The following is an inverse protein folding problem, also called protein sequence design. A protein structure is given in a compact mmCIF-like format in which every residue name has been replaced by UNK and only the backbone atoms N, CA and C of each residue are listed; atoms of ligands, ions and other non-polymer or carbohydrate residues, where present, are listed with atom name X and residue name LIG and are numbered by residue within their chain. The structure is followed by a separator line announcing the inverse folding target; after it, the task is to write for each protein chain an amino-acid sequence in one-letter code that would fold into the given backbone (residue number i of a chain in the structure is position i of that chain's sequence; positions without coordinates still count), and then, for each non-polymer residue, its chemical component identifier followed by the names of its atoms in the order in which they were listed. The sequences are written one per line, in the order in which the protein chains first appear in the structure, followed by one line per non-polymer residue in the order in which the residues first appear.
data_IF_074204277303
#
_entry.id   IF_074204277303
#
_cell.length_a   1.000
_cell.length_b   1.000
_cell.length_c   1.000
_cell.angle_alpha   90.00
_cell.angle_beta   90.00
_cell.angle_gamma   90.00
#
_symmetry.space_group_name_H-M   'P 1'
#
loop_
_entity.id
_entity.type
_entity.pdbx_description
1 polymer ?
#
# COMPACT_ATOMS: atom_id res chain seq x y z
N UNK A 1 -11.32 41.73 28.03
CA UNK A 1 -10.69 41.75 26.63
C UNK A 1 -9.80 40.80 26.28
N UNK A 2 -9.90 39.80 25.52
CA UNK A 2 -9.00 38.88 24.67
C UNK A 2 -8.77 39.47 23.34
N UNK A 3 -7.00 39.21 23.64
CA UNK A 3 -6.22 40.14 22.61
C UNK A 3 -6.79 39.10 21.37
N UNK A 4 -6.42 39.56 20.04
CA UNK A 4 -7.18 38.95 18.85
C UNK A 4 -6.00 38.15 18.37
N UNK A 5 -6.25 36.88 18.39
CA UNK A 5 -5.21 36.06 17.91
C UNK A 5 -4.31 36.60 16.13
N UNK A 6 -2.93 36.50 16.27
CA UNK A 6 -2.67 36.94 15.19
C UNK A 6 -2.79 35.46 13.83
N UNK A 7 -3.30 36.55 12.67
CA UNK A 7 -3.93 36.21 11.84
C UNK A 7 -2.76 35.36 10.84
N UNK A 8 -2.64 34.02 11.13
CA UNK A 8 -1.41 33.13 9.80
C UNK A 8 -0.85 33.59 8.88
N UNK A 9 0.84 33.71 8.89
CA UNK A 9 1.08 34.35 7.77
C UNK A 9 0.72 33.78 6.53
N UNK A 10 0.46 34.51 5.33
CA UNK A 10 0.14 33.92 4.17
C UNK A 10 0.85 32.81 3.62
N UNK A 11 0.84 31.59 3.05
CA UNK A 11 1.56 30.21 3.28
C UNK A 11 2.92 30.69 1.91
N UNK A 12 3.82 30.57 2.49
CA UNK A 12 4.90 30.85 1.00
C UNK A 12 5.02 30.05 0.17
N UNK A 13 4.47 30.75 -1.49
CA UNK A 13 4.48 30.40 -2.67
C UNK A 13 5.26 28.80 -2.33
N UNK A 14 4.52 27.76 -3.09
CA UNK A 14 4.99 26.78 -3.10
C UNK A 14 6.27 26.68 -4.09
N UNK A 15 7.43 26.64 -4.23
CA UNK A 15 8.04 26.00 -5.41
C UNK A 15 8.77 24.82 -5.01
N UNK A 16 8.71 24.49 -7.06
CA UNK A 16 9.25 22.53 -7.06
C UNK A 16 10.06 23.58 -8.35
N UNK A 17 9.89 22.92 -9.50
CA UNK A 17 10.69 23.19 -10.90
C UNK A 17 10.18 24.30 -11.20
N UNK A 18 8.75 25.02 -10.94
CA UNK A 18 8.44 26.20 -10.88
C UNK A 18 7.70 26.71 -9.52
N UNK A 19 7.31 27.55 -9.15
CA UNK A 19 6.33 27.99 -7.99
C UNK A 19 5.22 28.08 -8.52
N UNK A 20 4.14 28.01 -7.50
CA UNK A 20 3.12 28.61 -7.80
C UNK A 20 2.41 29.51 -8.86
N UNK A 21 1.40 29.71 -8.86
CA UNK A 21 0.87 31.18 -9.57
C UNK A 21 1.43 31.38 -10.92
N UNK A 22 2.16 30.10 -11.92
CA UNK A 22 2.46 30.15 -13.65
C UNK A 22 1.68 30.62 -14.37
N UNK A 23 1.88 31.04 -15.11
CA UNK A 23 0.67 31.15 -16.49
C UNK A 23 0.88 29.79 -17.18
N UNK A 24 -0.36 29.08 -16.99
CA UNK A 24 -0.37 28.26 -18.18
C UNK A 24 0.03 28.20 -19.61
N UNK A 25 -0.34 29.46 -19.86
CA UNK A 25 0.11 29.67 -21.19
C UNK A 25 1.64 28.87 -21.81
N UNK A 26 2.32 29.30 -20.41
CA UNK A 26 4.00 28.69 -20.93
C UNK A 26 3.78 26.94 -20.72
N UNK A 27 2.88 26.43 -20.55
CA UNK A 27 2.86 24.63 -20.36
C UNK A 27 3.51 24.48 -21.43
N UNK A 28 4.25 22.98 -21.46
CA UNK A 28 4.14 22.09 -22.92
C UNK A 28 3.18 21.27 -22.96
N UNK A 29 1.78 21.45 -22.20
CA UNK A 29 1.19 20.08 -22.63
C UNK A 29 -0.23 20.96 -21.71
N UNK A 30 -1.38 20.36 -22.71
CA UNK A 30 -2.81 20.40 -21.84
C UNK A 30 -3.23 18.85 -21.82
N UNK A 31 -3.46 18.29 -20.41
CA UNK A 31 -3.88 17.29 -19.94
C UNK A 31 -4.86 17.50 -19.18
N UNK A 32 -6.53 17.36 -20.05
CA UNK A 32 -7.93 17.23 -19.06
C UNK A 32 -7.93 15.93 -18.44
N UNK A 33 -7.98 16.42 -17.21
CA UNK A 33 -7.70 15.21 -16.33
C UNK A 33 -9.41 14.76 -16.04
N UNK A 34 -10.30 15.57 -15.83
CA UNK A 34 -11.63 15.12 -15.14
C UNK A 34 -12.19 16.46 -14.97
N UNK A 35 -13.61 16.98 -15.19
CA UNK A 35 -14.58 18.02 -15.50
C UNK A 35 -15.66 17.16 -14.34
N UNK A 36 -16.56 18.47 -14.21
CA UNK A 36 -17.74 18.99 -13.52
C UNK A 36 -18.38 19.65 -14.14
N UNK A 37 -19.94 19.44 -14.47
CA UNK A 37 -20.98 20.10 -14.58
C UNK A 37 -21.55 21.64 -13.75
N UNK A 38 -21.36 22.59 -14.20
CA UNK A 38 -22.48 23.59 -13.02
C UNK A 38 -23.15 24.50 -13.85
N UNK A 39 -24.13 24.26 -13.61
CA UNK A 39 -25.16 24.95 -13.83
C UNK A 39 -25.34 25.54 -15.82
N UNK A 40 -24.89 24.48 -16.52
CA UNK A 40 -24.77 24.80 -17.98
C UNK A 40 -23.33 24.93 -18.21
N UNK A 41 -22.23 24.96 -17.61
CA UNK A 41 -20.85 25.42 -17.35
C UNK A 41 -20.16 24.20 -17.01
N UNK A 42 -18.99 24.16 -17.35
CA UNK A 42 -18.12 23.20 -17.14
C UNK A 42 -16.87 23.54 -16.68
N UNK A 43 -16.56 22.91 -15.36
CA UNK A 43 -15.29 23.44 -14.86
C UNK A 43 -14.49 22.30 -14.61
N UNK A 44 -13.25 22.58 -15.36
CA UNK A 44 -12.09 21.16 -15.86
C UNK A 44 -11.10 21.28 -15.31
N UNK A 45 -10.26 20.46 -14.75
CA UNK A 45 -9.37 20.47 -14.11
C UNK A 45 -8.23 20.25 -15.52
N UNK A 46 -7.00 21.10 -15.64
CA UNK A 46 -6.00 20.75 -16.16
C UNK A 46 -4.67 20.33 -15.64
N UNK A 47 -3.65 19.80 -16.34
CA UNK A 47 -2.83 19.13 -15.63
C UNK A 47 -1.28 19.55 -16.89
N UNK A 48 0.33 19.87 -16.48
CA UNK A 48 0.81 19.71 -16.85
C UNK A 48 2.11 18.73 -16.16
N UNK A 49 2.07 17.51 -16.76
CA UNK A 49 2.28 16.44 -16.22
C UNK A 49 4.12 16.49 -16.05
N UNK A 50 4.61 17.28 -16.56
CA UNK A 50 6.21 17.65 -17.31
C UNK A 50 6.66 18.65 -16.29
N UNK A 51 5.65 19.84 -16.30
CA UNK A 51 6.41 20.61 -15.07
C UNK A 51 5.40 19.67 -13.50
N UNK A 52 4.55 18.96 -13.12
CA UNK A 52 4.17 19.14 -12.26
C UNK A 52 2.91 19.72 -11.75
N UNK A 53 2.66 20.65 -12.62
CA UNK A 53 1.74 21.42 -12.28
C UNK A 53 0.34 21.16 -12.39
N UNK A 54 -1.03 22.51 -12.27
CA UNK A 54 -2.24 22.14 -13.16
C UNK A 54 -2.55 23.08 -12.42
N UNK A 55 -3.90 23.46 -13.33
CA UNK A 55 -5.08 24.71 -13.42
C UNK A 55 -6.42 24.63 -13.61
N UNK A 56 -7.23 25.09 -13.16
CA UNK A 56 -8.74 25.18 -13.70
C UNK A 56 -8.96 25.80 -14.13
N UNK A 57 -10.08 25.62 -15.63
CA UNK A 57 -10.91 26.30 -16.22
C UNK A 57 -12.26 26.34 -15.77
N UNK A 58 -13.07 27.41 -16.23
CA UNK A 58 -14.62 27.21 -16.46
C UNK A 58 -14.86 27.62 -18.05
N UNK A 59 -15.34 27.41 -18.53
CA UNK A 59 -16.45 27.10 -19.84
C UNK A 59 -17.82 27.39 -20.36
N UNK A 60 -17.87 28.15 -20.89
CA UNK A 60 -19.25 28.60 -20.87
C UNK A 60 -19.71 29.24 -19.89
N UNK A 61 -19.04 29.89 -19.05
CA UNK A 61 -18.86 30.62 -18.49
C UNK A 61 -19.72 32.32 -18.32
N UNK A 62 -20.48 33.08 -17.65
CA UNK A 62 -20.90 34.34 -17.56
C UNK A 62 -20.14 34.91 -16.82
N UNK A 63 -19.84 36.79 -16.73
CA UNK A 63 -19.49 37.62 -16.50
C UNK A 63 -19.88 37.20 -14.61
N UNK A 64 -18.59 37.13 -14.35
CA UNK A 64 -18.35 36.95 -12.61
C UNK A 64 -18.58 35.75 -12.15
N UNK A 65 -18.83 34.58 -12.92
CA UNK A 65 -18.70 33.05 -12.53
C UNK A 65 -17.44 33.03 -12.11
N UNK A 66 -17.07 32.24 -11.17
CA UNK A 66 -15.98 31.85 -10.64
C UNK A 66 -15.42 30.21 -10.63
N UNK A 67 -14.27 30.51 -10.85
CA UNK A 67 -12.75 29.37 -10.71
C UNK A 67 -11.59 29.67 -10.20
N UNK A 68 -11.70 27.96 -9.55
CA UNK A 68 -10.44 27.86 -8.90
C UNK A 68 -10.11 26.62 -8.35
N UNK A 69 -8.88 26.22 -7.87
CA UNK A 69 -8.20 25.03 -7.35
C UNK A 69 -8.20 24.31 -5.84
N UNK A 70 -8.78 23.93 -5.22
CA UNK A 70 -8.09 22.80 -3.96
C UNK A 70 -7.47 22.12 -4.28
N UNK A 71 -6.40 21.78 -3.22
CA UNK A 71 -5.31 21.26 -2.85
C UNK A 71 -4.99 20.77 -1.45
N UNK A 72 -4.79 19.32 -1.73
CA UNK A 72 -4.43 18.42 -1.06
C UNK A 72 -3.32 17.35 -1.30
N UNK A 73 -3.05 17.21 0.55
CA UNK A 73 -1.59 16.64 0.25
C UNK A 73 -1.61 15.21 1.39
N UNK A 74 -2.90 14.49 1.38
CA UNK A 74 -3.58 13.15 2.07
C UNK A 74 -4.87 12.87 1.65
N UNK A 75 -4.48 12.60 -0.12
CA UNK A 75 -5.51 11.82 -0.97
C UNK A 75 -6.58 12.92 -0.80
N UNK A 76 -7.12 14.14 -0.33
CA UNK A 76 -7.89 14.63 -0.76
C UNK A 76 -9.10 14.48 0.41
N UNK A 77 -8.81 14.22 1.64
CA UNK A 77 -9.36 14.27 2.89
C UNK A 77 -9.38 15.77 3.58
N UNK A 78 -8.33 16.48 3.54
CA UNK A 78 -8.34 17.62 3.95
C UNK A 78 -7.90 18.29 2.67
N UNK A 79 -8.34 19.70 2.73
CA UNK A 79 -7.33 20.38 2.11
C UNK A 79 -7.98 22.29 2.61
N UNK A 80 -8.12 22.29 4.01
CA UNK A 80 -8.02 23.69 4.60
C UNK A 80 -6.55 24.37 4.11
N UNK A 81 -5.27 24.18 3.98
CA UNK A 81 -4.01 24.40 4.14
C UNK A 81 -3.73 24.99 2.16
N UNK A 82 -4.61 24.79 1.51
CA UNK A 82 -4.71 24.75 -0.16
C UNK A 82 -6.52 24.92 -1.11
N UNK A 83 -7.37 25.96 -0.18
CA UNK A 83 -8.47 25.68 -0.60
C UNK A 83 -8.70 27.18 -1.39
N UNK A 84 -9.44 26.98 -2.85
CA UNK A 84 -9.89 28.55 -2.97
C UNK A 84 -7.94 29.10 -3.62
N UNK A 85 -7.15 28.69 -4.20
CA UNK A 85 -5.55 28.75 -5.23
C UNK A 85 -6.35 29.01 -6.24
N UNK A 86 -6.03 30.54 -6.39
CA UNK A 86 -5.78 31.57 -7.69
C UNK A 86 -7.57 31.42 -8.29
N UNK A 87 -8.72 31.71 -7.03
CA UNK A 87 -9.55 31.94 -7.44
C UNK A 87 -9.84 33.39 -8.75
N UNK A 88 -10.46 33.33 -8.88
CA UNK A 88 -10.75 34.24 -9.92
C UNK A 88 -12.19 34.04 -10.91
N UNK A 89 -12.85 34.67 -11.94
CA UNK A 89 -13.72 35.38 -11.87
C UNK A 89 -13.60 35.46 -13.83
N UNK A 90 -14.67 35.16 -14.71
CA UNK A 90 -14.60 35.30 -15.76
C UNK A 90 -15.02 36.47 -16.09
N UNK A 91 -14.04 37.43 -17.00
CA UNK A 91 -14.32 38.76 -17.23
C UNK A 91 -15.30 39.09 -17.84
N UNK A 92 -15.91 39.96 -17.79
CA UNK A 92 -16.93 40.70 -18.78
C UNK A 92 -16.44 40.92 -20.61
N UNK A 93 -17.31 40.27 -21.24
CA UNK A 93 -17.30 39.51 -22.52
C UNK A 93 -16.70 38.54 -23.19
N UNK A 94 -16.30 38.17 -21.81
CA UNK A 94 -15.41 36.42 -22.14
C UNK A 94 -16.43 35.28 -22.02
N UNK A 95 -16.62 34.07 -22.55
CA UNK A 95 -17.54 32.76 -22.31
C UNK A 95 -16.66 31.54 -21.45
N UNK A 96 -15.14 32.25 -20.79
CA UNK A 96 -14.92 31.09 -20.02
C UNK A 96 -13.40 31.86 -19.86
N UNK A 97 -12.86 31.45 -18.48
CA UNK A 97 -11.88 31.81 -17.47
C UNK A 97 -10.89 30.96 -17.34
N UNK A 98 -9.71 30.97 -16.87
CA UNK A 98 -8.85 29.68 -15.61
C UNK A 98 -8.20 30.44 -15.31
N UNK A 99 -7.30 29.68 -13.61
CA UNK A 99 -6.76 29.77 -12.85
C UNK A 99 -5.34 30.14 -13.15
N UNK A 100 -4.14 30.64 -12.66
CA UNK A 100 -2.73 30.19 -13.04
C UNK A 100 -2.54 28.67 -12.45
N UNK A 101 -1.58 28.68 -12.65
CA UNK A 101 -0.98 26.78 -12.66
C UNK A 101 -0.23 26.81 -11.33
N UNK A 102 -0.60 25.69 -10.46
CA UNK A 102 0.02 25.19 -9.00
C UNK A 102 0.42 24.53 -8.79
N UNK A 103 1.39 23.96 -8.43
CA UNK A 103 1.97 22.72 -7.96
C UNK A 103 1.72 22.02 -7.17
N UNK A 104 1.36 19.97 -8.09
CA UNK A 104 0.85 19.33 -6.93
C UNK A 104 1.27 18.61 -5.96
N UNK A 105 2.27 18.26 -5.79
CA UNK A 105 3.24 17.87 -5.12
C UNK A 105 3.98 18.74 -4.16
N UNK A 106 4.16 18.86 -2.47
CA UNK A 106 5.12 20.08 -1.97
C UNK A 106 6.17 18.86 -1.85
N UNK A 107 7.50 18.88 -2.26
CA UNK A 107 8.62 18.31 -2.22
C UNK A 107 9.69 18.56 -0.96
N UNK A 108 9.26 20.26 -0.71
CA UNK A 108 9.92 20.72 0.93
C UNK A 108 9.39 20.00 1.82
N UNK A 109 7.97 19.48 1.76
CA UNK A 109 7.67 18.89 3.39
C UNK A 109 7.08 17.55 2.97
N UNK A 110 7.45 17.29 1.46
CA UNK A 110 7.17 15.89 1.16
C UNK A 110 5.75 15.34 1.50
N UNK A 111 5.04 16.81 0.90
CA UNK A 111 3.49 16.41 0.77
C UNK A 111 3.26 15.76 -0.70
N UNK A 112 3.07 14.47 -0.57
CA UNK A 112 2.14 14.11 -1.99
C UNK A 112 0.81 14.54 -2.54
N UNK A 113 0.55 15.01 -3.36
CA UNK A 113 -0.39 16.44 -3.52
C UNK A 113 -1.73 15.58 -4.45
N UNK A 114 -2.97 16.16 -4.48
CA UNK A 114 -3.77 16.25 -5.44
C UNK A 114 -4.62 17.67 -5.80
N UNK A 115 -4.65 17.56 -6.85
CA UNK A 115 -5.91 18.95 -7.01
C UNK A 115 -7.04 18.40 -7.69
N UNK A 116 -8.26 19.46 -7.47
CA UNK A 116 -9.55 19.80 -7.67
C UNK A 116 -10.09 21.26 -8.22
N UNK A 117 -10.55 21.12 -9.27
CA UNK A 117 -10.98 22.58 -9.99
C UNK A 117 -12.79 22.45 -9.35
N UNK A 118 -12.77 23.78 -8.84
CA UNK A 118 -13.86 24.08 -8.47
C UNK A 118 -14.85 25.04 -8.98
N UNK A 119 -15.87 25.25 -9.09
CA UNK A 119 -16.52 26.40 -9.83
C UNK A 119 -17.85 27.14 -8.93
N UNK A 120 -18.09 28.51 -8.96
CA UNK A 120 -18.94 29.09 -9.01
C UNK A 120 -19.95 29.87 -9.70
N UNK A 121 -21.36 29.60 -10.33
CA UNK A 121 -21.88 30.07 -11.27
C UNK A 121 -23.62 30.21 -10.66
N UNK A 122 -24.04 30.93 -10.59
CA UNK A 122 -25.44 31.79 -9.69
C UNK A 122 -25.90 31.35 -8.34
N UNK A 123 -24.90 31.19 -7.65
CA UNK A 123 -24.89 30.48 -6.66
C UNK A 123 -24.63 29.35 -6.36
N UNK A 124 -24.62 28.18 -7.43
CA UNK A 124 -24.25 26.94 -6.98
C UNK A 124 -22.75 26.77 -6.69
N UNK A 125 -21.95 25.69 -6.37
CA UNK A 125 -21.23 25.29 -6.59
C UNK A 125 -20.65 24.01 -6.89
N UNK A 126 -19.70 23.41 -8.27
CA UNK A 126 -19.43 22.07 -8.25
C UNK A 126 -18.04 22.28 -8.54
N UNK A 127 -17.99 20.74 -7.92
CA UNK A 127 -15.98 20.77 -8.08
C UNK A 127 -15.53 19.45 -8.85
N UNK A 128 -14.73 19.06 -9.76
CA UNK A 128 -14.24 17.99 -10.37
C UNK A 128 -14.09 17.02 -9.21
N UNK A 129 -13.99 15.36 -9.62
CA UNK A 129 -13.22 14.48 -8.76
C UNK A 129 -11.60 14.93 -8.18
N UNK A 130 -11.18 14.48 -7.52
CA UNK A 130 -9.80 14.69 -6.87
C UNK A 130 -8.81 14.78 -7.89
N UNK A 131 -8.03 14.81 -8.93
CA UNK A 131 -7.26 14.08 -9.69
C UNK A 131 -5.73 14.76 -9.46
N UNK A 132 -4.45 14.16 -10.08
CA UNK A 132 -3.42 14.17 -10.30
C UNK A 132 -2.34 14.31 -11.48
N UNK A 133 -1.60 15.17 -11.61
CA UNK A 133 -0.26 14.76 -12.58
C UNK A 133 0.21 13.07 -12.59
N UNK A 134 0.75 13.02 -13.88
CA UNK A 134 1.56 11.36 -14.06
C UNK A 134 2.71 11.34 -13.51
N UNK A 135 3.10 12.58 -13.43
CA UNK A 135 4.67 12.36 -12.33
C UNK A 135 4.64 11.95 -11.26
N UNK A 136 5.96 10.57 -10.95
CA UNK A 136 5.65 9.35 -10.17
C UNK A 136 4.79 8.43 -10.59
N UNK A 137 4.13 8.96 -11.51
CA UNK A 137 2.90 7.87 -11.77
C UNK A 137 2.69 7.89 -13.09
N UNK A 138 3.57 7.44 -14.01
CA UNK A 138 4.19 7.23 -15.63
C UNK A 138 3.43 5.75 -15.79
N UNK A 139 3.02 5.13 -14.73
CA UNK A 139 2.09 3.39 -14.92
C UNK A 139 1.77 3.06 -13.69
N UNK A 140 0.72 1.93 -14.19
CA UNK A 140 -0.30 1.56 -13.34
C UNK A 140 0.55 1.04 -11.69
N UNK A 141 1.51 0.80 -11.37
CA UNK A 141 2.32 0.49 -10.51
C UNK A 141 2.59 1.57 -9.66
N UNK A 142 3.57 2.46 -10.22
CA UNK A 142 4.02 3.75 -10.13
C UNK A 142 3.18 4.55 -9.76
N UNK A 143 1.67 4.80 -9.98
CA UNK A 143 0.39 5.17 -9.96
C UNK A 143 0.10 5.08 -8.54
N UNK A 144 -0.29 3.47 -8.18
CA UNK A 144 -0.86 2.83 -6.99
C UNK A 144 0.47 3.49 -5.88
N UNK A 145 1.56 3.32 -5.87
CA UNK A 145 2.75 3.66 -5.07
C UNK A 145 2.64 5.38 -4.66
N UNK A 146 2.39 5.99 -5.49
CA UNK A 146 2.31 7.45 -5.34
C UNK A 146 0.61 7.35 -4.49
N UNK A 147 -0.47 7.05 -4.56
CA UNK A 147 -1.54 7.39 -4.26
C UNK A 147 -1.27 6.23 -2.78
N UNK A 148 -0.50 5.46 -2.39
CA UNK A 148 -0.60 5.16 -1.45
C UNK A 148 0.07 5.54 -0.20
N UNK A 149 1.44 6.38 -1.03
CA UNK A 149 2.28 7.66 -0.31
C UNK A 149 1.68 8.94 0.41
N UNK A 150 0.47 9.36 -0.47
CA UNK A 150 -0.75 10.20 0.12
C UNK A 150 -1.56 9.99 1.42
N UNK A 151 -1.20 8.45 1.55
CA UNK A 151 -1.73 8.08 3.58
C UNK A 151 -0.23 7.90 4.17
N UNK A 152 1.17 8.34 3.74
CA UNK A 152 2.16 8.58 4.61
C UNK A 152 1.64 9.66 5.33
N UNK A 153 1.90 9.48 6.79
CA UNK A 153 1.58 10.28 7.37
C UNK A 153 3.07 10.99 8.13
N UNK A 154 3.43 12.00 7.82
CA UNK A 154 4.60 13.14 7.78
C UNK A 154 4.95 13.59 9.46
N UNK A 155 4.06 13.29 10.49
CA UNK A 155 4.29 12.92 11.68
C UNK A 155 4.74 11.28 12.32
N UNK A 156 3.90 10.81 12.49
CA UNK A 156 3.82 8.91 12.58
C UNK A 156 5.07 8.56 11.75
N UNK A 157 5.47 9.11 10.37
CA UNK A 157 5.77 8.29 9.77
C UNK A 157 5.80 7.08 9.67
N UNK A 158 4.21 6.43 9.25
CA UNK A 158 3.57 5.67 9.19
C UNK A 158 2.47 5.63 8.44
N UNK A 159 1.80 4.34 8.05
CA UNK A 159 0.86 4.89 6.99
C UNK A 159 -0.43 4.38 7.48
N UNK A 160 -1.48 5.46 7.16
CA UNK A 160 -2.63 5.51 7.91
C UNK A 160 -2.52 5.99 8.99
N UNK A 161 -1.54 7.10 9.83
CA UNK A 161 -1.89 7.62 10.84
C UNK A 161 -1.22 6.63 12.00
N UNK A 162 -1.98 5.45 12.34
CA UNK A 162 -1.39 4.00 13.29
C UNK A 162 -1.50 2.89 12.79
N UNK A 163 -1.50 2.58 11.98
CA UNK A 163 -1.20 1.23 11.23
C UNK A 163 -0.09 0.72 11.57
N UNK A 164 -0.20 -0.39 12.72
CA UNK A 164 1.43 -0.91 12.98
C UNK A 164 1.66 -1.88 12.03
N UNK A 165 0.94 -3.43 12.06
CA UNK A 165 1.56 -4.54 11.20
C UNK A 165 0.99 -4.07 9.92
N UNK A 166 0.00 -3.47 9.52
CA UNK A 166 -0.17 -3.18 8.36
C UNK A 166 0.57 -1.79 7.87
N UNK A 167 0.89 -1.13 8.53
CA UNK A 167 2.25 -0.04 7.92
C UNK A 167 3.19 -0.71 7.58
N UNK A 168 3.49 -1.98 7.85
CA UNK A 168 5.06 -2.69 7.50
C UNK A 168 4.58 -3.35 6.52
N UNK A 169 3.19 -3.93 5.94
CA UNK A 169 2.86 -4.16 4.74
C UNK A 169 3.03 -3.12 3.39
N UNK A 170 2.01 -1.79 4.20
CA UNK A 170 2.21 -0.79 3.40
C UNK A 170 4.05 -0.51 2.81
N UNK A 171 4.88 -0.52 3.97
CA UNK A 171 5.95 0.04 3.62
C UNK A 171 7.00 -0.86 2.40
N UNK A 172 6.77 -2.52 2.78
CA UNK A 172 7.09 -3.31 1.79
C UNK A 172 6.48 -3.30 0.74
N UNK A 173 5.41 -3.02 0.27
CA UNK A 173 4.78 -2.30 -1.53
C UNK A 173 5.41 -1.12 -1.83
N UNK A 174 5.90 -0.11 -1.18
CA UNK A 174 6.63 0.77 -1.23
C UNK A 174 8.31 0.55 -1.99
N UNK A 175 8.84 -0.49 -1.39
CA UNK A 175 10.03 -1.08 -1.13
C UNK A 175 10.55 -1.69 -2.68
N UNK A 176 9.25 -3.11 -2.74
CA UNK A 176 9.49 -3.56 -3.61
C UNK A 176 9.03 -2.96 -5.36
N UNK A 177 7.98 -1.71 -4.94
CA UNK A 177 7.91 -0.92 -6.31
C UNK A 177 9.28 -0.05 -6.14
N UNK A 178 9.79 0.47 -5.60
CA UNK A 178 11.09 0.88 -5.77
C UNK A 178 11.94 -0.19 -7.00
N UNK A 179 12.31 -1.16 -6.54
CA UNK A 179 12.76 -2.67 -6.95
C UNK A 179 12.43 -2.80 -8.22
N UNK A 180 10.85 -2.76 -8.59
CA UNK A 180 10.78 -3.19 -9.37
C UNK A 180 10.69 -2.11 -10.79
N UNK A 181 10.14 -0.95 -10.55
CA UNK A 181 9.82 -0.33 -11.29
C UNK A 181 11.09 1.29 -11.32
N UNK A 182 12.52 0.91 -10.85
CA UNK A 182 13.63 1.93 -10.84
C UNK A 182 13.10 3.01 -9.53
N UNK A 183 11.84 3.64 -9.63
CA UNK A 183 11.17 4.49 -8.89
C UNK A 183 11.59 5.08 -7.56
N UNK A 184 12.60 5.77 -7.36
CA UNK A 184 13.18 6.15 -5.89
C UNK A 184 12.37 6.95 -4.92
N UNK A 185 11.62 7.99 -5.32
CA UNK A 185 11.22 9.30 -5.27
C UNK A 185 10.38 8.96 -3.62
N UNK A 186 10.14 7.69 -3.17
CA UNK A 186 9.74 7.68 -2.00
C UNK A 186 10.77 6.49 -1.24
N UNK A 187 11.62 6.53 -1.49
CA UNK A 187 12.67 5.50 -0.70
C UNK A 187 12.76 6.08 0.66
N UNK A 188 13.08 7.29 0.87
CA UNK A 188 12.85 8.47 2.38
C UNK A 188 12.16 7.75 3.39
N UNK A 189 10.93 7.03 3.17
CA UNK A 189 9.84 6.35 4.15
C UNK A 189 11.05 5.23 4.65
N UNK A 190 11.58 4.27 4.08
CA UNK A 190 12.16 3.51 4.81
C UNK A 190 12.93 3.77 6.00
N UNK A 191 14.31 5.09 6.02
CA UNK A 191 14.64 5.43 6.91
C UNK A 191 13.99 6.46 7.87
N UNK A 192 12.81 7.33 7.50
CA UNK A 192 12.30 7.89 8.17
C UNK A 192 10.98 6.83 9.12
N UNK A 193 10.74 5.99 8.29
CA UNK A 193 9.54 5.04 9.18
C UNK A 193 10.59 4.68 10.14
N UNK A 194 11.80 3.78 10.11
CA UNK A 194 12.90 3.43 10.84
C UNK A 194 12.93 4.30 12.60
N UNK A 195 13.64 5.34 11.98
CA UNK A 195 14.32 6.43 12.50
C UNK A 195 13.48 6.44 13.87
N UNK A 196 11.84 7.14 13.32
CA UNK A 196 11.02 7.54 14.19
C UNK A 196 10.46 6.53 14.98
N UNK A 197 10.36 5.47 14.49
CA UNK A 197 9.73 3.95 15.45
C UNK A 197 10.22 3.22 15.96
N UNK A 198 11.75 2.91 15.72
CA UNK A 198 13.00 1.92 16.51
C UNK A 198 12.63 1.75 17.70
N UNK A 199 12.01 3.01 18.88
CA UNK A 199 11.83 2.78 19.92
C UNK A 199 10.44 2.94 20.53
N UNK A 200 9.57 2.69 19.56
CA UNK A 200 7.95 2.26 19.89
C UNK A 200 7.66 1.01 20.58
N UNK A 201 6.62 0.77 20.27
CA UNK A 201 5.92 -0.36 21.50
C UNK A 201 7.38 -1.38 22.16
N UNK A 202 7.67 -2.30 21.76
CA UNK A 202 8.27 -3.38 22.79
C UNK A 202 10.41 -2.88 21.94
N UNK A 203 10.42 -2.19 21.35
CA UNK A 203 11.16 -1.28 20.73
C UNK A 203 11.69 -2.18 19.92
N UNK A 204 12.63 -1.67 18.85
CA UNK A 204 13.01 -2.99 17.90
C UNK A 204 11.96 -3.33 16.75
N UNK A 205 10.76 -2.98 16.72
CA UNK A 205 9.95 -2.97 16.07
C UNK A 205 8.96 -4.08 16.62
N UNK A 206 8.83 -4.70 17.61
CA UNK A 206 8.14 -5.69 18.53
C UNK A 206 7.15 -5.22 19.34
N UNK A 207 6.85 -6.13 19.11
CA UNK A 207 5.10 -6.20 20.14
C UNK A 207 4.91 -7.53 21.13
N UNK A 208 3.33 -7.55 21.31
CA UNK A 208 2.92 -8.69 22.01
C UNK A 208 2.35 -9.78 20.94
N UNK A 209 2.16 -9.02 20.13
CA UNK A 209 1.82 -9.52 18.35
C UNK A 209 2.90 -10.28 17.94
N UNK A 210 3.08 -11.58 17.96
CA UNK A 210 4.66 -12.38 16.83
C UNK A 210 4.26 -11.76 15.68
N UNK A 211 2.82 -11.93 15.25
CA UNK A 211 2.52 -11.98 14.05
C UNK A 211 3.14 -10.18 13.44
N UNK A 212 2.34 -9.46 14.32
CA UNK A 212 2.70 -8.11 14.13
C UNK A 212 4.78 -7.53 14.01
N UNK A 213 5.36 -8.35 14.77
CA UNK A 213 6.70 -8.32 14.78
C UNK A 213 7.51 -8.94 13.43
N UNK A 214 6.85 -9.82 12.90
CA UNK A 214 6.79 -11.09 11.57
C UNK A 214 7.00 -9.64 10.58
N UNK A 215 5.76 -9.17 10.74
CA UNK A 215 5.57 -8.43 9.20
C UNK A 215 6.94 -7.28 9.15
N UNK A 216 7.38 -6.83 10.73
CA UNK A 216 8.46 -5.91 10.39
C UNK A 216 9.80 -6.24 10.30
N UNK A 217 9.60 -7.80 10.34
CA UNK A 217 11.19 -8.43 10.03
C UNK A 217 10.84 -8.44 8.45
N UNK A 218 9.88 -9.03 8.69
CA UNK A 218 9.96 -9.03 6.89
C UNK A 218 9.89 -7.64 5.98
N UNK A 219 9.78 -6.32 6.90
CA UNK A 219 10.05 -5.19 6.00
C UNK A 219 11.47 -4.78 5.74
N UNK A 220 12.08 -5.03 6.76
CA UNK A 220 13.26 -4.92 7.22
C UNK A 220 14.40 -5.64 6.44
N UNK A 221 13.92 -7.02 6.77
CA UNK A 221 14.89 -7.65 5.01
C UNK A 221 14.52 -7.07 3.69
N UNK A 222 13.48 -6.74 3.45
CA UNK A 222 13.02 -6.00 2.50
C UNK A 222 14.16 -4.74 1.96
N UNK A 223 13.91 -3.90 3.09
CA UNK A 223 14.85 -2.79 3.56
C UNK A 223 16.05 -3.19 3.54
N UNK A 224 16.68 -4.38 3.91
CA UNK A 224 18.06 -4.18 3.65
C UNK A 224 18.77 -4.69 2.13
N UNK A 225 17.89 -5.47 1.62
CA UNK A 225 17.74 -5.61 0.06
C UNK A 225 17.72 -4.49 -0.39
N UNK A 226 17.52 -3.35 -0.25
CA UNK A 226 17.16 -2.30 -1.08
C UNK A 226 18.52 -1.24 -1.17
N UNK A 227 19.18 -1.70 0.31
CA UNK A 227 19.81 -0.45 0.59
C UNK A 227 21.17 -0.80 1.32
N UNK A 228 21.52 -1.74 1.74
CA UNK A 228 22.75 -2.62 1.95
C UNK A 228 22.60 -2.32 3.28
N UNK A 229 22.25 -1.31 4.20
CA UNK A 229 22.04 -1.19 5.58
C UNK A 229 21.73 -1.89 6.49
N UNK A 230 22.88 -2.64 7.34
CA UNK A 230 22.76 -3.50 8.02
C UNK A 230 22.04 -3.45 8.98
N UNK A 231 21.27 -2.17 9.53
CA UNK A 231 20.89 -1.84 10.40
C UNK A 231 19.20 -2.55 10.43
N UNK A 232 18.69 -2.31 9.27
CA UNK A 232 17.49 -3.62 8.85
C UNK A 232 17.66 -4.47 9.11
N UNK A 233 18.73 -5.08 8.72
CA UNK A 233 18.85 -6.42 8.44
C UNK A 233 19.00 -7.30 10.43
N UNK A 234 19.49 -6.21 10.88
CA UNK A 234 19.96 -6.34 12.65
C UNK A 234 18.79 -6.12 13.63
N UNK A 235 17.61 -5.85 12.60
CA UNK A 235 16.33 -5.55 13.08
C UNK A 235 15.58 -6.42 12.81
N UNK A 236 15.32 -7.47 11.91
CA UNK A 236 15.51 -8.58 11.42
C UNK A 236 15.29 -9.19 12.39
N UNK A 237 16.63 -9.87 12.69
CA UNK A 237 17.09 -10.86 13.52
C UNK A 237 16.89 -10.63 14.68
N UNK A 238 16.09 -9.24 15.55
CA UNK A 238 15.73 -9.07 16.75
C UNK A 238 13.97 -9.58 16.45
N UNK A 239 13.30 -9.29 15.77
CA UNK A 239 12.33 -9.70 15.03
C UNK A 239 12.36 -11.30 15.52
N UNK A 240 13.21 -11.82 14.64
CA UNK A 240 13.17 -13.53 14.44
C UNK A 240 13.31 -14.13 15.87
N UNK A 241 14.24 -13.50 16.59
CA UNK A 241 14.69 -13.66 17.88
C UNK A 241 13.53 -14.02 18.93
N UNK A 242 12.83 -12.81 19.16
CA UNK A 242 11.81 -12.14 19.45
C UNK A 242 10.54 -13.56 19.26
N UNK A 243 10.20 -13.57 17.92
CA UNK A 243 9.12 -14.78 18.04
C UNK A 243 9.97 -16.20 18.15
N UNK A 244 10.95 -16.25 17.74
CA UNK A 244 11.49 -17.96 18.59
C UNK A 244 11.60 -17.97 20.21
N UNK A 245 11.48 -16.90 20.94
CA UNK A 245 11.39 -16.78 22.30
C UNK A 245 9.92 -16.81 22.55
N UNK A 246 9.81 -17.25 21.66
CA UNK A 246 8.11 -17.28 22.23
C UNK A 246 7.39 -18.60 21.20
N UNK A 247 8.06 -19.52 20.89
CA UNK A 247 8.25 -21.09 20.45
C UNK A 247 7.77 -21.32 21.78
N UNK A 248 7.02 -22.42 21.52
CA UNK A 248 7.29 -23.44 23.00
C UNK A 248 5.89 -24.97 22.37
N UNK A 249 6.10 -25.87 23.37
CA UNK A 249 5.85 -27.36 23.11
C UNK A 249 4.10 -27.78 22.88
N UNK A 250 3.32 -26.28 23.36
CA UNK A 250 2.29 -26.44 22.77
C UNK A 250 1.74 -26.93 21.86
N UNK A 251 0.97 -27.79 21.43
CA UNK A 251 0.43 -28.33 19.84
C UNK A 251 1.91 -29.07 19.44
N UNK A 252 2.88 -29.79 19.88
CA UNK A 252 3.83 -29.95 19.35
C UNK A 252 4.98 -29.24 19.26
N UNK A 253 4.79 -27.88 19.27
CA UNK A 253 5.96 -26.87 18.15
C UNK A 253 5.06 -25.59 18.61
N UNK A 254 5.88 -24.25 17.14
CA UNK A 254 5.28 -23.36 16.82
C UNK A 254 5.22 -22.04 17.48
N UNK A 255 4.99 -21.26 16.88
CA UNK A 255 5.18 -19.90 17.57
C UNK A 255 3.81 -19.46 17.89
N UNK A 256 3.84 -18.78 19.48
CA UNK A 256 2.14 -18.47 19.96
C UNK A 256 2.11 -16.86 18.95
N UNK A 257 0.63 -17.20 18.63
CA UNK A 257 0.22 -15.86 18.03
C UNK A 257 0.30 -14.50 19.21
N UNK A 258 0.32 -14.22 20.55
CA UNK A 258 0.91 -13.06 20.98
C UNK A 258 1.34 -14.08 22.56
N UNK A 259 2.11 -12.95 23.48
CA UNK A 259 2.90 -13.38 24.49
C UNK A 259 2.28 -13.71 25.36
N UNK A 260 0.78 -13.20 26.00
CA UNK A 260 -0.08 -13.98 26.72
C UNK A 260 -1.13 -14.95 26.51
N UNK A 261 -0.62 -15.57 25.29
CA UNK A 261 -1.13 -16.68 25.65
C UNK A 261 -0.52 -18.54 24.82
N UNK A 262 -1.31 -18.76 24.30
CA UNK A 262 -0.62 -20.35 23.36
C UNK A 262 -1.64 -20.66 22.21
N UNK A 263 -2.19 -19.62 22.00
CA UNK A 263 -3.28 -19.80 20.38
C UNK A 263 -1.73 -19.94 19.49
N UNK A 264 -2.18 -21.15 18.50
CA UNK A 264 -1.19 -21.27 17.05
C UNK A 264 -1.88 -20.89 16.08
N UNK A 265 -1.81 -19.44 15.43
CA UNK A 265 -2.36 -19.37 14.06
C UNK A 265 -1.08 -19.60 13.14
N UNK A 266 -1.57 -19.41 12.04
CA UNK A 266 -1.20 -20.14 10.94
C UNK A 266 -0.25 -18.17 10.48
N UNK A 267 -0.74 -17.36 10.63
CA UNK A 267 -0.29 -16.71 9.77
C UNK A 267 1.04 -16.28 10.39
N UNK A 268 1.23 -16.21 12.36
CA UNK A 268 2.39 -15.99 12.81
C UNK A 268 3.24 -17.03 12.45
N UNK A 269 3.02 -18.02 12.24
CA UNK A 269 4.13 -19.38 11.98
C UNK A 269 4.52 -19.19 10.87
N UNK A 270 3.59 -18.86 9.42
CA UNK A 270 3.80 -18.52 8.37
C UNK A 270 4.94 -17.62 8.15
N UNK A 271 4.49 -16.37 8.91
CA UNK A 271 5.72 -15.32 9.08
C UNK A 271 7.32 -15.94 9.50
N UNK A 272 7.10 -16.83 10.86
CA UNK A 272 8.44 -17.18 11.22
C UNK A 272 9.34 -17.78 10.21
N UNK A 273 8.36 -18.66 9.62
CA UNK A 273 9.29 -19.55 9.04
C UNK A 273 9.86 -18.44 7.22
N UNK A 274 9.14 -17.60 6.81
CA UNK A 274 9.40 -16.68 5.66
C UNK A 274 10.56 -15.96 6.50
N UNK A 275 10.75 -15.59 7.39
CA UNK A 275 11.13 -14.42 8.64
C UNK A 275 13.18 -15.52 8.35
N UNK A 276 12.67 -16.60 8.92
CA UNK A 276 13.65 -16.91 9.55
C UNK A 276 14.65 -17.78 7.54
N UNK A 277 14.13 -17.90 7.22
CA UNK A 277 14.45 -18.62 5.80
C UNK A 277 15.07 -17.39 4.81
N UNK A 278 14.48 -16.42 5.15
CA UNK A 278 14.99 -14.98 4.68
C UNK A 278 16.20 -14.61 4.76
N UNK A 279 16.36 -14.74 6.45
CA UNK A 279 17.49 -14.20 7.28
C UNK A 279 18.49 -15.14 7.02
N UNK A 280 18.80 -16.65 6.77
CA UNK A 280 19.59 -16.96 6.65
C UNK A 280 20.11 -17.03 5.09
N UNK A 281 18.88 -16.93 3.92
CA UNK A 281 19.91 -16.51 2.83
C UNK A 281 20.38 -15.31 2.69
N UNK A 282 20.36 -14.27 3.47
CA UNK A 282 21.55 -12.92 3.55
C UNK A 282 22.43 -13.02 4.74
N UNK A 283 22.57 -13.94 5.37
CA UNK A 283 23.84 -14.12 6.68
C UNK A 283 25.06 -14.92 6.04
N UNK A 284 25.87 -14.67 5.57
CA UNK A 284 27.17 -15.70 5.10
C UNK A 284 26.89 -16.68 6.51
N UNK A 285 26.93 -18.31 5.70
CA UNK A 285 27.10 -18.85 7.37
C UNK A 285 26.33 -18.92 8.02
N UNK A 286 25.21 -18.38 7.95
CA UNK A 286 24.38 -18.75 9.28
C UNK A 286 23.81 -20.10 9.02
N UNK A 287 23.65 -20.89 10.02
CA UNK A 287 23.16 -22.52 10.47
C UNK A 287 21.75 -22.26 11.62
N UNK A 288 21.71 -20.84 12.33
CA UNK A 288 20.62 -20.84 13.49
C UNK A 288 19.07 -20.56 12.83
N UNK A 289 19.09 -19.67 11.86
CA UNK A 289 17.92 -19.18 11.02
C UNK A 289 17.18 -20.24 10.23
N UNK A 290 18.22 -21.19 9.63
CA UNK A 290 17.82 -22.32 8.84
C UNK A 290 17.29 -23.28 9.73
N UNK A 291 17.87 -23.91 10.37
CA UNK A 291 17.78 -25.01 11.33
C UNK A 291 16.26 -24.35 12.05
N UNK A 292 16.14 -23.26 12.64
CA UNK A 292 14.35 -22.77 12.70
C UNK A 292 13.59 -22.80 12.00
N UNK A 293 14.07 -22.37 10.75
CA UNK A 293 13.13 -22.49 9.26
C UNK A 293 12.31 -23.76 8.96
N UNK A 294 13.64 -24.75 9.27
CA UNK A 294 13.31 -26.44 8.93
C UNK A 294 12.37 -27.27 9.70
N UNK A 295 12.45 -26.59 11.49
CA UNK A 295 11.73 -26.93 12.70
C UNK A 295 10.54 -26.60 12.35
N UNK A 296 10.62 -25.06 11.82
CA UNK A 296 9.45 -24.11 11.77
C UNK A 296 8.20 -25.24 10.68
N UNK A 297 9.10 -25.63 9.44
CA UNK A 297 8.43 -25.80 8.09
C UNK A 297 7.70 -27.71 8.22
N UNK A 298 8.87 -28.46 9.28
CA UNK A 298 8.37 -29.56 10.13
C UNK A 298 6.92 -29.65 11.16
N UNK A 299 7.03 -28.57 11.95
CA UNK A 299 5.90 -28.50 12.47
C UNK A 299 4.75 -28.05 11.38
N UNK A 300 4.50 -26.94 10.98
CA UNK A 300 3.58 -26.41 9.97
C UNK A 300 2.89 -27.31 8.96
N UNK A 301 3.57 -28.31 8.13
CA UNK A 301 2.82 -29.15 7.71
C UNK A 301 2.50 -30.33 8.24
N UNK A 302 2.85 -30.50 9.85
CA UNK A 302 2.17 -31.76 10.62
C UNK A 302 1.22 -31.33 11.41
N UNK A 303 0.94 -29.99 11.87
CA UNK A 303 -0.03 -29.40 12.44
C UNK A 303 -1.37 -29.78 12.15
N UNK A 304 -1.68 -29.84 10.61
CA UNK A 304 -3.15 -29.98 10.11
C UNK A 304 -3.24 -29.30 9.66
N UNK A 305 -2.95 -27.67 10.03
CA UNK A 305 -3.59 -26.47 9.30
C UNK A 305 -3.88 -26.35 8.14
N UNK A 306 -3.14 -26.96 7.24
CA UNK A 306 -3.22 -27.58 5.76
C UNK A 306 -4.33 -28.56 5.42
N UNK A 307 -5.52 -27.76 5.09
CA UNK A 307 -6.55 -29.15 5.02
C UNK A 307 -6.73 -29.76 3.94
N UNK A 308 -7.77 -30.66 3.65
CA UNK A 308 -7.11 -31.80 2.29
C UNK A 308 -7.79 -31.25 1.08
N UNK A 309 -8.61 -29.92 1.42
CA UNK A 309 -8.27 -28.87 -0.23
C UNK A 309 -7.11 -27.95 -0.49
N UNK A 310 -6.14 -28.39 -0.22
CA UNK A 310 -5.02 -27.35 -0.04
C UNK A 310 -5.34 -26.30 0.30
N UNK A 311 -5.73 -26.13 1.27
CA UNK A 311 -6.00 -24.50 2.13
C UNK A 311 -5.65 -24.61 3.20
N UNK A 312 -5.41 -23.56 3.78
CA UNK A 312 -4.92 -23.26 4.91
C UNK A 312 -6.13 -22.85 6.25
N UNK A 313 -6.53 -23.07 6.90
CA UNK A 313 -7.02 -22.73 7.94
C UNK A 313 -6.41 -21.55 9.26
N UNK A 314 -6.77 -20.40 9.66
CA UNK A 314 -6.74 -19.81 10.65
C UNK A 314 -5.77 -20.44 11.74
N UNK A 315 -6.57 -21.71 12.36
CA UNK A 315 -5.28 -21.93 13.58
C UNK A 315 -5.64 -23.39 14.70
N UNK A 316 -4.79 -23.69 15.15
CA UNK A 316 -5.17 -24.84 15.87
C UNK A 316 -6.34 -24.30 17.55
N UNK A 317 -7.23 -25.57 17.39
CA UNK A 317 -7.72 -25.29 18.84
C UNK A 317 -7.29 -26.04 20.27
N UNK A 318 -7.89 -25.34 21.20
CA UNK A 318 -7.09 -26.50 22.47
C UNK A 318 -7.30 -27.76 22.58
N UNK A 319 -7.38 -28.36 21.49
CA UNK A 319 -7.46 -29.55 21.23
C UNK A 319 -6.10 -30.21 20.63
N UNK A 320 -5.48 -28.80 20.22
CA UNK A 320 -4.37 -29.09 19.16
C UNK A 320 -5.04 -29.82 17.49
N UNK A 321 -5.95 -29.73 17.41
CA UNK A 321 -6.46 -29.76 16.27
C UNK A 321 -6.93 -28.12 15.03
N UNK A 322 -6.57 -28.88 14.09
CA UNK A 322 -7.29 -27.39 12.90
C UNK A 322 -8.66 -26.75 13.60
N UNK A 323 -8.79 -25.76 13.41
CA UNK A 323 -9.69 -24.96 14.49
C UNK A 323 -11.36 -25.04 13.60
N UNK A 324 -11.11 -25.51 11.75
CA UNK A 324 -11.58 -25.44 10.56
C UNK A 324 -12.32 -23.94 10.38
N UNK A 325 -11.74 -22.31 10.77
CA UNK A 325 -11.92 -21.87 10.84
C UNK A 325 -11.63 -21.09 9.79
N UNK A 326 -12.37 -19.88 8.82
CA UNK A 326 -12.01 -19.15 7.46
C UNK A 326 -10.87 -19.37 7.24
N UNK A 327 -10.41 -19.82 5.61
CA UNK A 327 -9.41 -19.71 5.09
C UNK A 327 -9.21 -18.26 4.36
N UNK A 328 -8.38 -17.47 5.18
CA UNK A 328 -8.05 -16.47 4.59
C UNK A 328 -7.01 -16.46 3.37
N UNK A 329 -6.79 -14.84 2.66
CA UNK A 329 -6.18 -14.68 1.30
C UNK A 329 -4.48 -14.75 2.35
N UNK A 330 -4.44 -14.00 2.60
CA UNK A 330 -3.05 -14.01 3.60
C UNK A 330 -2.17 -15.56 3.80
N UNK A 331 -3.06 -16.22 4.79
CA UNK A 331 -2.58 -17.50 5.12
C UNK A 331 -2.29 -18.37 3.75
N UNK A 332 -2.79 -17.67 2.69
CA UNK A 332 -2.42 -18.89 1.49
C UNK A 332 -1.53 -17.82 0.59
N UNK A 333 -0.99 -17.06 1.14
CA UNK A 333 0.15 -16.54 0.12
C UNK A 333 1.52 -16.21 1.01
N UNK A 334 1.74 -16.13 2.66
CA UNK A 334 2.83 -15.90 3.67
C UNK A 334 3.53 -17.20 3.62
N UNK A 335 2.85 -18.15 3.38
CA UNK A 335 3.13 -19.52 3.57
C UNK A 335 3.87 -20.10 1.71
N UNK A 336 3.41 -19.26 0.59
CA UNK A 336 4.05 -19.47 -0.19
C UNK A 336 5.81 -18.80 -0.59
N UNK A 337 5.52 -17.27 0.21
CA UNK A 337 6.68 -16.52 0.44
C UNK A 337 7.59 -17.61 1.61
N UNK A 338 7.11 -18.11 2.59
CA UNK A 338 8.14 -18.98 3.27
C UNK A 338 8.53 -20.16 2.12
N UNK A 339 8.07 -20.85 1.71
CA UNK A 339 8.20 -21.94 0.87
C UNK A 339 9.50 -21.82 0.36
N UNK A 340 9.18 -21.06 -0.77
CA UNK A 340 9.88 -20.18 -1.57
C UNK A 340 11.61 -19.62 -0.79
N UNK A 341 11.25 -18.66 0.16
CA UNK A 341 12.85 -18.39 1.19
C UNK A 341 13.94 -19.80 0.97
N UNK A 342 12.86 -20.88 1.40
CA UNK A 342 13.12 -22.30 2.61
C UNK A 342 14.26 -22.55 1.42
N UNK A 343 13.03 -23.20 0.11
CA UNK A 343 13.67 -23.59 -1.15
C UNK A 343 15.02 -22.56 -1.91
N UNK A 344 15.11 -21.73 -1.71
CA UNK A 344 16.45 -21.22 -1.86
C UNK A 344 17.43 -21.30 -1.00
N UNK A 345 16.94 -21.65 0.78
CA UNK A 345 18.03 -22.18 1.16
C UNK A 345 18.52 -23.19 1.33
N UNK A 346 17.55 -23.73 0.49
CA UNK A 346 18.13 -25.28 0.92
C UNK A 346 18.39 -26.79 -0.58
N UNK A 347 17.78 -25.83 -1.39
CA UNK A 347 18.02 -26.45 -2.79
C UNK A 347 16.77 -27.42 -2.88
N UNK A 348 15.79 -27.77 -1.90
CA UNK A 348 15.00 -28.87 -1.63
C UNK A 348 13.62 -28.73 -2.81
N UNK A 349 13.96 -29.20 -3.71
CA UNK A 349 11.99 -28.87 -4.95
C UNK A 349 11.07 -29.74 -4.28
N UNK A 350 11.06 -30.70 -3.59
CA UNK A 350 9.85 -30.23 -2.76
C UNK A 350 8.81 -29.36 -2.27
N UNK A 351 9.73 -28.45 -1.37
CA UNK A 351 8.93 -26.99 -0.75
C UNK A 351 8.37 -26.40 -1.81
N UNK A 352 9.07 -26.12 -3.19
CA UNK A 352 8.13 -25.83 -4.60
C UNK A 352 7.28 -26.38 -4.93
N UNK A 353 7.06 -27.75 -5.08
CA UNK A 353 6.02 -29.13 -5.27
C UNK A 353 4.56 -28.44 -4.20
N UNK A 354 5.33 -28.23 -2.99
CA UNK A 354 4.45 -28.25 -2.34
C UNK A 354 3.86 -26.83 -2.24
N UNK A 355 4.58 -25.41 -2.74
CA UNK A 355 3.98 -24.62 -2.71
C UNK A 355 3.12 -24.36 -4.36
N UNK A 356 3.35 -24.92 -4.86
CA UNK A 356 2.78 -24.78 -5.98
C UNK A 356 1.38 -25.81 -6.18
N UNK A 357 1.13 -26.22 -5.18
CA UNK A 357 -0.21 -27.13 -5.09
C UNK A 357 -1.19 -26.32 -4.36
N UNK A 358 -0.29 -25.53 -2.88
CA UNK A 358 -1.15 -24.74 -2.68
C UNK A 358 -1.39 -23.62 -3.20
N UNK A 359 -0.64 -23.12 -4.44
CA UNK A 359 -1.05 -21.92 -4.60
C UNK A 359 -2.55 -22.49 -6.33
N UNK A 360 -2.57 -23.55 -6.78
CA UNK A 360 -3.08 -24.14 -7.40
C UNK A 360 -4.51 -24.21 -7.08
N UNK A 361 -4.90 -24.39 -5.76
CA UNK A 361 -5.85 -24.65 -4.68
C UNK A 361 -6.65 -22.84 -4.34
N UNK A 362 -5.44 -22.10 -4.39
CA UNK A 362 -5.85 -21.27 -3.58
C UNK A 362 -6.47 -20.25 -4.71
N UNK A 363 -5.79 -20.06 -5.69
CA UNK A 363 -6.10 -19.43 -6.92
C UNK A 363 -7.08 -19.58 -7.84
N UNK A 364 -8.02 -20.59 -7.33
CA UNK A 364 -9.18 -21.10 -7.90
C UNK A 364 -9.95 -20.88 -6.25
N UNK A 365 -10.14 -21.74 -5.60
CA UNK A 365 -11.11 -21.36 -4.48
C UNK A 365 -11.55 -20.17 -3.63
N UNK A 366 -10.40 -19.12 -3.57
CA UNK A 366 -10.69 -17.67 -2.86
C UNK A 366 -11.00 -16.47 -3.80
N UNK A 367 -11.65 -17.01 -5.42
CA UNK A 367 -12.09 -16.06 -6.01
C UNK A 367 -13.52 -15.55 -6.19
N UNK A 368 -14.03 -14.54 -6.28
CA UNK A 368 -15.15 -14.30 -6.46
C UNK A 368 -15.19 -13.45 -7.92
N UNK A 369 -15.94 -13.16 -8.76
CA UNK A 369 -16.49 -12.82 -10.08
C UNK A 369 -14.91 -12.69 -10.60
N UNK A 370 -14.05 -13.70 -10.42
CA UNK A 370 -12.68 -14.29 -11.46
C UNK A 370 -11.60 -12.79 -10.87
N UNK A 371 -11.88 -12.53 -9.56
CA UNK A 371 -10.53 -11.95 -8.67
C UNK A 371 -10.82 -12.54 -7.32
N UNK A 372 -9.64 -12.32 -6.01
CA UNK A 372 -9.81 -12.87 -4.75
C UNK A 372 -10.48 -11.83 -4.14
N UNK A 373 -11.43 -12.64 -2.84
CA UNK A 373 -12.00 -12.21 -2.19
C UNK A 373 -12.11 -12.80 -1.22
N UNK A 374 -11.85 -11.53 0.37
CA UNK A 374 -11.79 -12.13 1.27
C UNK A 374 -13.32 -12.90 2.03
N UNK A 375 -13.44 -13.45 2.82
CA UNK A 375 -14.41 -14.00 3.99
C UNK A 375 -15.16 -12.88 4.57
N UNK A 376 -16.28 -12.66 3.79
CA UNK A 376 -17.33 -11.31 4.37
C UNK A 376 -16.41 -9.91 4.18
N UNK A 377 -15.87 -9.70 3.08
CA UNK A 377 -15.02 -8.43 2.69
C UNK A 377 -15.78 -7.24 2.84
N UNK A 378 -15.49 -6.33 3.72
CA UNK A 378 -15.18 -5.33 4.44
C UNK A 378 -15.72 -4.11 3.09
N UNK A 379 -16.45 -2.89 3.05
CA UNK A 379 -16.16 -1.71 2.42
C UNK A 379 -15.56 -1.18 2.57
N UNK A 380 -15.30 -1.63 3.98
CA UNK A 380 -13.97 -0.39 4.85
C UNK A 380 -12.27 -0.87 4.57
N UNK A 381 -11.58 0.01 4.20
CA UNK A 381 -10.14 -0.05 3.66
C UNK A 381 -9.43 0.34 5.26
N UNK A 382 -9.70 0.02 6.56
CA UNK A 382 -9.19 0.41 7.52
C UNK A 382 -8.75 -0.82 8.49
N UNK A 383 -9.53 -1.46 8.54
CA UNK A 383 -9.04 -3.12 9.02
C UNK A 383 -8.22 -3.93 8.28
N UNK A 384 -8.11 -4.72 9.52
CA UNK A 384 -6.93 -5.83 8.82
C UNK A 384 -6.95 -6.49 7.50
N UNK A 385 -8.40 -6.90 7.27
CA UNK A 385 -8.77 -7.48 6.22
C UNK A 385 -8.63 -6.94 4.83
N UNK A 386 -9.00 -5.62 4.79
CA UNK A 386 -8.21 -4.84 3.76
C UNK A 386 -6.74 -4.74 3.26
N UNK A 387 -6.01 -5.46 4.15
CA UNK A 387 -4.42 -6.17 3.75
C UNK A 387 -4.34 -7.00 3.53
N UNK A 388 -4.73 -8.44 3.48
CA UNK A 388 -4.84 -9.87 3.55
C UNK A 388 -4.67 -10.00 1.73
N UNK A 389 -5.11 -9.48 0.69
CA UNK A 389 -5.17 -9.72 -0.24
C UNK A 389 -3.58 -9.16 -1.23
N UNK A 390 -3.48 -8.07 -0.48
CA UNK A 390 -1.76 -7.83 -0.93
C UNK A 390 -0.67 -8.68 -0.67
N UNK A 391 -0.44 -9.15 0.73
CA UNK A 391 0.04 -10.25 1.07
C UNK A 391 -0.29 -11.80 0.49
N UNK A 392 -1.23 -11.76 0.13
CA UNK A 392 -1.54 -13.33 -1.01
C UNK A 392 -0.95 -12.77 -2.33
N UNK A 393 -1.29 -12.07 -3.24
CA UNK A 393 -0.40 -11.60 -4.14
C UNK A 393 1.20 -11.73 -4.29
N UNK A 394 1.46 -11.09 -2.96
CA UNK A 394 2.99 -11.25 -2.75
C UNK A 394 3.50 -12.00 -2.95
N UNK A 395 3.25 -12.69 -2.10
CA UNK A 395 3.46 -14.58 -1.73
C UNK A 395 3.30 -15.44 -3.09
N UNK A 396 2.68 -14.79 -3.99
CA UNK A 396 2.09 -15.68 -5.25
C UNK A 396 2.83 -15.78 -5.92
N UNK A 397 3.30 -13.95 -6.08
CA UNK A 397 4.37 -13.20 -7.22
C UNK A 397 5.59 -14.07 -7.23
N UNK A 398 6.21 -13.97 -5.87
CA UNK A 398 7.29 -14.60 -5.51
C UNK A 398 7.53 -16.21 -5.85
N UNK A 399 6.73 -16.83 -5.29
CA UNK A 399 6.43 -18.47 -6.39
C UNK A 399 6.62 -18.40 -7.75
N UNK A 400 5.64 -17.65 -7.85
CA UNK A 400 5.34 -17.46 -9.72
C UNK A 400 7.14 -17.02 -10.49
N UNK A 401 7.87 -16.21 -9.71
CA UNK A 401 8.82 -15.57 -10.14
C UNK A 401 10.34 -16.85 -10.10
N UNK A 402 9.67 -17.61 -8.91
CA UNK A 402 10.83 -18.80 -8.46
C UNK A 402 10.56 -19.87 -9.20
N UNK A 403 9.32 -20.45 -10.12
CA UNK A 403 9.01 -21.41 -10.58
C UNK A 403 9.55 -21.38 -12.08
N UNK A 404 10.05 -21.97 -12.89
CA UNK A 404 10.71 -21.66 -14.52
C UNK A 404 8.89 -21.47 -15.41
N UNK A 405 8.35 -21.73 -14.94
CA UNK A 405 6.89 -22.08 -15.79
C UNK A 405 6.01 -20.87 -15.77
N UNK A 406 6.62 -19.79 -14.39
CA UNK A 406 5.58 -18.72 -14.23
C UNK A 406 4.13 -18.80 -14.51
N UNK A 407 3.25 -20.59 -14.05
CA UNK A 407 1.85 -20.60 -14.08
C UNK A 407 1.23 -19.58 -13.95
N UNK A 408 1.22 -18.86 -13.07
CA UNK A 408 0.19 -17.62 -12.29
C UNK A 408 0.49 -16.22 -13.02
N UNK A 409 0.95 -16.03 -14.00
CA UNK A 409 1.47 -14.65 -14.72
C UNK A 409 -0.08 -14.04 -15.08
N UNK A 410 -0.44 -15.40 -15.80
CA UNK A 410 -1.74 -14.75 -16.01
C UNK A 410 -3.15 -14.43 -15.75
N UNK A 411 -3.13 -15.31 -14.66
CA UNK A 411 -4.13 -14.85 -13.12
C UNK A 411 -4.12 -13.50 -11.99
N UNK A 412 -2.57 -13.16 -12.14
CA UNK A 412 -2.40 -11.88 -11.07
C UNK A 412 -2.69 -11.09 -12.23
N UNK A 413 -1.81 -10.96 -14.11
CA UNK A 413 -2.63 -10.15 -15.03
C UNK A 413 -4.06 -9.63 -14.95
N UNK A 414 -4.78 -10.86 -14.80
CA UNK A 414 -5.68 -10.68 -14.83
C UNK A 414 -6.66 -9.87 -13.94
N UNK A 415 -6.20 -10.44 -12.52
CA UNK A 415 -6.69 -9.82 -11.33
C UNK A 415 -6.23 -8.30 -11.47
N UNK A 416 -5.18 -7.70 -11.53
CA UNK A 416 -4.80 -6.71 -11.85
C UNK A 416 -5.12 -5.71 -12.81
N UNK A 417 -5.93 -6.39 -14.11
CA UNK A 417 -6.67 -5.63 -15.40
C UNK A 417 -8.18 -5.27 -14.46
N UNK A 418 -8.17 -6.36 -14.06
CA UNK A 418 -9.87 -6.14 -13.20
C UNK A 418 -9.80 -5.14 -12.52
N UNK A 419 -8.84 -5.17 -11.35
CA UNK A 419 -9.03 -3.95 -10.17
C UNK A 419 -8.85 -2.54 -10.69
N UNK A 420 -8.17 -2.67 -12.02
CA UNK A 420 -7.23 -1.10 -12.56
C UNK A 420 -8.77 -0.90 -13.43
N UNK A 421 -9.43 -1.59 -13.65
CA UNK A 421 -10.83 -1.10 -14.57
C UNK A 421 -11.84 -1.08 -14.17
N UNK A 422 -12.11 -1.47 -12.49
CA UNK A 422 -12.96 -1.80 -11.77
C UNK A 422 -13.24 -1.13 -10.50
N UNK A 423 -12.16 -0.67 -9.96
CA UNK A 423 -12.04 -0.58 -8.19
C UNK A 423 -11.07 0.93 -8.29
N UNK A 424 -11.01 1.55 -9.13
CA UNK A 424 -10.43 2.48 -9.18
C UNK A 424 -10.43 4.04 -9.14
N UNK A 425 -10.77 4.91 -8.78
CA UNK A 425 -10.87 6.54 -8.84
C UNK A 425 -10.04 7.03 -9.76
N UNK A 426 -10.10 8.40 -10.07
CA UNK A 426 -9.21 9.33 -10.73
C UNK A 426 -7.91 9.93 -10.42
N UNK A 427 -7.63 9.51 -8.91
CA UNK A 427 -6.30 9.70 -8.25
C UNK A 427 -5.45 8.47 -8.31
N UNK A 428 -5.88 7.05 -8.69
CA UNK A 428 -5.65 5.92 -8.72
C UNK A 428 -5.50 5.26 -7.16
N UNK A 429 -6.31 5.79 -6.57
CA UNK A 429 -7.26 4.97 -5.25
C UNK A 429 -8.04 3.66 -5.41
N UNK A 430 -7.13 2.62 -4.76
CA UNK A 430 -7.95 1.48 -4.93
C UNK A 430 -8.82 1.05 -3.49
N UNK A 431 -10.21 0.48 -3.92
CA UNK A 431 -11.18 -0.25 -2.54
C UNK A 431 -10.65 -1.70 -2.22
N UNK A 432 -11.58 -2.11 -1.69
CA UNK A 432 -11.84 -3.29 -1.54
C UNK A 432 -12.48 -4.02 -2.45
N UNK A 433 -13.16 -4.13 -3.40
CA UNK A 433 -13.69 -4.81 -4.53
C UNK A 433 -13.08 -4.90 -5.54
N UNK A 434 -12.06 -5.81 -5.91
CA UNK A 434 -10.98 -5.13 -7.13
C UNK A 434 -12.34 -6.05 -8.45
N UNK A 435 -13.52 -6.56 -7.97
CA UNK A 435 -14.77 -6.70 -9.14
C UNK A 435 -15.72 -6.00 -9.37
N UNK A 436 -15.39 -5.03 -8.26
CA UNK A 436 -16.24 -3.50 -8.37
C UNK A 436 -17.40 -3.74 -7.49
N UNK A 437 -18.15 -2.54 -6.89
CA UNK A 437 -18.46 -2.17 -5.88
C UNK A 437 -18.23 -1.41 -5.24
N UNK A 438 -18.73 -0.93 -4.40
CA UNK A 438 -19.39 0.03 -3.41
C UNK A 438 -17.87 -0.18 -2.32
N UNK A 439 -17.46 0.79 -1.96
CA UNK A 439 -16.36 0.71 -1.14
C UNK A 439 -15.54 2.16 -0.54
N UNK A 440 -15.24 2.46 0.46
CA UNK A 440 -14.19 3.29 0.52
C UNK A 440 -12.69 3.25 0.14
N UNK A 441 -11.87 3.87 0.13
CA UNK A 441 -10.32 3.69 -0.21
C UNK A 441 -9.79 4.21 1.11
N UNK A 442 -8.06 3.53 1.60
CA UNK A 442 -7.76 2.89 2.50
C UNK A 442 -6.53 2.71 2.02
N UNK A 443 -6.03 3.19 3.29
CA UNK A 443 -4.17 2.03 2.85
C UNK A 443 -3.87 1.15 2.63
N UNK A 444 -4.79 0.36 3.86
CA UNK A 444 -4.85 -1.01 3.55
C UNK A 444 -5.15 -1.87 1.81
N UNK A 445 -6.29 -1.21 1.10
CA UNK A 445 -6.46 -1.41 0.47
C UNK A 445 -5.85 -1.00 -0.63
N UNK A 446 -4.84 0.23 -0.88
CA UNK A 446 -3.84 0.73 -1.24
C UNK A 446 -3.05 -0.17 -1.74
N UNK A 447 -2.63 -0.64 -0.80
CA UNK A 447 -1.35 -1.55 -0.32
C UNK A 447 -1.69 -2.59 -0.92
N UNK A 448 -2.94 -3.37 -0.70
CA UNK A 448 -3.30 -4.75 -1.44
C UNK A 448 -2.86 -4.51 -2.79
N UNK A 449 -3.91 -3.60 -3.48
CA UNK A 449 -3.57 -2.61 -5.06
C UNK A 449 -2.08 -2.51 -5.85
N UNK A 450 -1.54 -2.07 -4.67
CA UNK A 450 -0.11 -2.09 -4.75
C UNK A 450 0.94 -3.56 -5.12
N UNK A 451 0.68 -4.30 -4.47
CA UNK A 451 1.17 -5.82 -3.96
C UNK A 451 0.51 -6.42 -5.33
N UNK A 452 -0.67 -6.41 -5.68
CA UNK A 452 -0.81 -7.01 -6.87
C UNK A 452 -0.06 -6.39 -8.33
N UNK A 453 0.08 -5.17 -8.23
CA UNK A 453 0.65 -4.27 -9.61
C UNK A 453 1.91 -4.69 -9.34
N UNK A 454 2.85 -4.56 -8.04
CA UNK A 454 4.16 -5.16 -8.32
C UNK A 454 4.00 -6.68 -8.85
N UNK A 455 3.46 -7.62 -8.30
CA UNK A 455 3.64 -8.93 -8.65
C UNK A 455 3.15 -9.39 -10.32
N UNK A 456 2.32 -8.55 -10.75
CA UNK A 456 2.07 -9.13 -11.85
C UNK A 456 2.51 -8.53 -12.73
N UNK A 457 3.76 -7.07 -13.12
CA UNK A 457 4.22 -6.42 -13.39
C UNK A 457 5.41 -6.81 -14.25
#
# INVERSE_FOLDING_TARGET
MAAPAPASAAPADLCNKYCDARDPALSPQDRQAVSAALSGRSVVLHFDDTDAMGWASLDNGAAGDEVWLDRSFDGGRTWADGSRLGNTTVPSGRSGWRTQMYNVDDWNTQGVGALRACGQASGAIACTPWARTTWNAGDRRTAAATALMMSYDRTTKLFGGNGWWTGANALTAIIDNARITGMGSYTYAIAQTYDKNIGAQGGQFRNEYLDDTGWWGLAWVAAYDMTGDSRYLNTARADADHMWANWNGTCGGGVRWNTGGNYKNAITNELFLQLTAALHNRIPGDTTYLDRARSEWSWFRNSGMINSNNMINDGLDDSCANNGQPTWTYNQGVILGGLTELYRATGDSTLLTTARALADASTVRLQTDGVPREPSESDACTDDGASFKGAYVRGLGRLNTQLGDHPYTGTLRSWANTAYARDRNPLDQYGPHWAGGSGTTGYGCQQSALDLFNAAG
#
